data_IF_633032555629
#
_entry.id   IF_633032555629
#
_cell.length_a   1.000
_cell.length_b   1.000
_cell.length_c   1.000
_cell.angle_alpha   90.00
_cell.angle_beta   90.00
_cell.angle_gamma   90.00
#
_symmetry.space_group_name_H-M   'P 1'
#
loop_
_entity.id
_entity.type
_entity.pdbx_description
1 polymer ?
#
# COMPACT_ATOMS: atom_id res chain seq x y z
N UNK A 1 10.07 -12.00 12.92
CA UNK A 1 9.71 -11.37 13.14
C UNK A 1 9.37 -10.13 12.14
N UNK A 2 8.69 -9.53 11.51
CA UNK A 2 8.15 -8.46 11.22
C UNK A 2 8.07 -7.32 11.84
N UNK A 3 8.71 -6.12 11.36
CA UNK A 3 9.31 -5.25 12.19
C UNK A 3 8.29 -4.08 12.28
N UNK A 4 7.59 -3.34 11.59
CA UNK A 4 6.61 -2.91 11.40
C UNK A 4 5.83 -2.93 10.07
N UNK A 5 4.93 -3.03 10.67
CA UNK A 5 3.36 -3.16 9.34
C UNK A 5 3.01 -1.21 9.17
N UNK A 6 3.61 -1.00 8.36
CA UNK A 6 3.47 0.55 7.46
C UNK A 6 2.03 1.23 8.26
N UNK A 7 2.08 1.92 8.88
CA UNK A 7 0.84 2.84 8.99
C UNK A 7 0.40 3.34 7.44
N UNK A 8 -0.21 2.63 6.77
CA UNK A 8 -0.51 3.28 5.06
C UNK A 8 -1.23 4.90 5.49
N UNK A 9 -0.15 5.55 4.96
CA UNK A 9 -0.53 7.15 4.13
C UNK A 9 -1.89 6.63 3.95
N UNK A 10 -2.34 7.71 4.54
CA UNK A 10 -4.30 7.84 4.15
C UNK A 10 -3.86 7.83 2.55
N UNK A 11 -4.51 7.09 1.68
CA UNK A 11 -4.79 7.54 0.25
C UNK A 11 -6.19 8.53 0.50
N UNK A 12 -5.92 9.65 0.29
CA UNK A 12 -6.22 11.03 0.38
C UNK A 12 -6.57 10.58 -0.91
N UNK A 13 -7.98 10.69 -1.08
CA UNK A 13 -8.50 10.81 -2.36
C UNK A 13 -9.02 12.51 -2.77
N UNK A 14 -7.91 12.87 -3.01
CA UNK A 14 -7.48 14.61 -3.72
C UNK A 14 -8.70 14.48 -4.90
N UNK A 15 -9.74 14.90 -4.61
CA UNK A 15 -10.57 15.41 -5.72
C UNK A 15 -9.26 15.97 -6.68
N UNK A 16 -9.17 15.65 -7.59
CA UNK A 16 -8.77 16.59 -9.02
C UNK A 16 -9.57 17.53 -9.35
N UNK A 17 -9.33 18.88 -8.77
CA UNK A 17 -10.07 20.20 -9.20
C UNK A 17 -9.61 20.58 -10.56
N UNK A 18 -10.14 19.77 -11.43
CA UNK A 18 -10.27 20.86 -12.52
C UNK A 18 -9.78 21.93 -13.09
N UNK A 19 -9.03 22.41 -12.39
CA UNK A 19 -9.26 24.24 -12.78
C UNK A 19 -8.76 24.09 -14.78
N UNK A 20 -9.75 24.32 -15.22
CA UNK A 20 -10.44 24.25 -16.46
C UNK A 20 -10.15 26.30 -16.41
N UNK A 21 -8.98 26.64 -16.82
CA UNK A 21 -8.31 28.27 -17.20
C UNK A 21 -8.48 28.27 -19.20
N UNK A 22 -10.19 28.63 -18.99
CA UNK A 22 -10.34 29.25 -20.66
C UNK A 22 -9.64 30.58 -20.51
N UNK A 23 -8.49 30.27 -21.50
CA UNK A 23 -7.89 31.51 -21.89
C UNK A 23 -8.62 31.61 -23.44
N UNK A 24 -9.62 32.55 -23.16
CA UNK A 24 -10.25 33.43 -24.26
C UNK A 24 -8.88 34.32 -25.22
N UNK A 25 -8.60 33.77 -26.21
CA UNK A 25 -7.69 34.29 -27.55
C UNK A 25 -8.27 34.89 -28.66
N UNK A 26 -8.28 36.21 -28.39
CA UNK A 26 -9.28 37.29 -29.42
C UNK A 26 -8.47 37.04 -30.92
N UNK A 27 -9.46 36.86 -32.17
CA UNK A 27 -9.23 36.92 -33.19
C UNK A 27 -8.50 38.40 -33.82
N UNK A 28 -7.75 38.02 -34.41
CA UNK A 28 -7.19 39.02 -35.32
C UNK A 28 -6.14 37.89 -36.60
N UNK A 29 -7.50 38.27 -37.66
CA UNK A 29 -6.74 37.61 -38.88
C UNK A 29 -5.91 38.14 -40.20
N UNK A 30 -5.13 37.48 -40.15
CA UNK A 30 -4.08 37.70 -41.63
C UNK A 30 -2.85 36.65 -41.79
N UNK A 31 -3.18 36.19 -43.06
CA UNK A 31 -2.31 35.62 -43.86
C UNK A 31 -1.06 34.87 -43.68
N UNK A 32 -0.72 33.95 -43.11
CA UNK A 32 0.27 33.04 -44.54
C UNK A 32 0.09 31.40 -43.81
N UNK A 33 0.28 30.32 -44.35
CA UNK A 33 -0.08 28.91 -44.40
C UNK A 33 0.80 28.34 -43.39
N UNK A 34 0.70 28.14 -42.45
CA UNK A 34 1.32 27.46 -40.96
C UNK A 34 1.01 26.02 -41.41
N UNK A 35 1.86 25.05 -42.11
CA UNK A 35 1.45 23.56 -41.71
C UNK A 35 2.21 23.36 -40.27
N UNK A 36 1.13 22.84 -39.75
CA UNK A 36 1.51 22.15 -38.57
C UNK A 36 1.51 20.39 -38.87
N UNK A 37 2.90 20.19 -38.23
CA UNK A 37 3.02 18.36 -38.47
C UNK A 37 1.89 17.83 -37.44
N UNK A 38 1.55 16.61 -38.67
CA UNK A 38 0.51 16.11 -37.84
C UNK A 38 1.35 15.53 -36.46
N UNK A 39 0.04 14.97 -35.37
CA UNK A 39 0.42 14.13 -34.34
C UNK A 39 1.77 13.03 -34.92
N UNK A 40 3.22 13.18 -34.33
CA UNK A 40 3.23 12.31 -33.93
C UNK A 40 2.85 11.39 -32.81
N UNK A 41 2.80 9.98 -33.08
CA UNK A 41 2.13 9.23 -31.68
C UNK A 41 2.70 9.22 -30.82
N UNK A 42 2.47 9.81 -29.61
CA UNK A 42 2.97 9.89 -28.21
C UNK A 42 3.06 7.78 -27.64
N UNK A 43 3.81 7.44 -28.67
CA UNK A 43 4.61 5.97 -27.61
C UNK A 43 4.49 7.10 -26.39
N UNK A 44 3.66 6.33 -25.69
CA UNK A 44 3.95 6.16 -24.08
C UNK A 44 4.45 4.84 -23.72
N UNK A 45 6.20 5.36 -23.92
CA UNK A 45 7.09 4.21 -23.80
C UNK A 45 6.86 4.15 -22.37
N UNK A 46 7.13 2.58 -22.00
CA UNK A 46 6.98 2.02 -20.64
C UNK A 46 7.92 2.56 -19.95
N UNK A 47 7.75 2.98 -19.13
CA UNK A 47 7.86 4.11 -17.92
C UNK A 47 9.15 3.16 -17.61
N UNK A 48 10.55 3.34 -17.99
CA UNK A 48 11.70 2.49 -17.48
C UNK A 48 12.10 3.14 -15.95
N UNK A 49 11.22 2.95 -15.12
CA UNK A 49 11.82 3.25 -13.77
C UNK A 49 13.00 2.41 -13.15
N UNK A 50 13.98 2.10 -13.97
CA UNK A 50 15.12 1.34 -13.31
C UNK A 50 15.91 2.34 -12.54
N UNK A 51 15.49 3.43 -11.68
CA UNK A 51 16.56 3.72 -10.31
C UNK A 51 17.26 2.57 -9.94
N UNK A 52 18.00 1.73 -9.81
CA UNK A 52 18.51 0.73 -9.00
C UNK A 52 18.79 0.83 -7.10
N UNK A 53 17.45 0.80 -6.40
CA UNK A 53 17.32 1.58 -5.28
C UNK A 53 18.04 -0.13 -4.44
N UNK A 54 18.27 -1.18 -5.07
CA UNK A 54 19.14 -2.29 -4.97
C UNK A 54 17.88 -3.58 -4.25
N UNK A 55 16.81 -2.99 -4.81
CA UNK A 55 15.64 -3.93 -4.71
C UNK A 55 15.28 -3.88 -5.77
N UNK A 56 15.07 -5.69 -6.76
CA UNK A 56 14.49 -5.61 -7.87
C UNK A 56 13.36 -5.87 -8.12
N UNK A 57 12.71 -5.69 -8.93
CA UNK A 57 11.37 -5.98 -9.43
C UNK A 57 10.73 -6.56 -8.85
N UNK A 58 11.18 -7.93 -8.82
CA UNK A 58 10.07 -9.01 -8.23
C UNK A 58 10.30 -8.80 -6.56
N UNK A 59 11.33 -8.20 -5.78
CA UNK A 59 10.98 -8.16 -4.89
C UNK A 59 9.81 -6.87 -4.49
N UNK A 60 10.12 -5.37 -4.95
CA UNK A 60 8.92 -4.87 -5.00
C UNK A 60 7.76 -5.24 -5.36
N UNK A 61 7.71 -6.39 -6.37
CA UNK A 61 6.35 -6.71 -6.56
C UNK A 61 5.53 -7.68 -5.07
N UNK A 62 6.65 -8.49 -5.04
CA UNK A 62 6.46 -9.07 -3.92
C UNK A 62 5.81 -8.75 -2.54
N UNK A 63 6.80 -7.37 -2.33
CA UNK A 63 6.73 -6.69 -1.09
C UNK A 63 5.22 -6.03 -1.08
N UNK A 64 5.01 -5.00 -2.35
CA UNK A 64 3.31 -4.64 -2.96
C UNK A 64 2.43 -5.70 -2.60
N UNK A 65 2.12 -6.71 -2.92
CA UNK A 65 1.50 -8.15 -3.03
C UNK A 65 1.50 -8.12 -1.43
N UNK A 66 2.66 -8.45 -1.01
CA UNK A 66 2.31 -8.83 0.69
C UNK A 66 1.50 -8.01 1.56
N UNK A 67 1.85 -6.65 1.09
CA UNK A 67 1.48 -5.53 2.40
C UNK A 67 -0.08 -5.64 1.90
N UNK A 68 -0.71 -5.79 0.64
CA UNK A 68 -1.96 -5.82 -0.08
C UNK A 68 -3.29 -6.95 0.56
N UNK A 69 -2.09 -7.94 0.43
CA UNK A 69 -2.92 -8.97 1.35
C UNK A 69 -3.07 -9.65 2.73
N UNK A 70 -2.09 -8.79 3.66
CA UNK A 70 -2.18 -8.25 4.51
C UNK A 70 -3.37 -7.29 5.36
N UNK A 71 -3.78 -6.38 4.26
CA UNK A 71 -5.16 -5.59 4.71
C UNK A 71 -6.25 -6.20 5.17
N UNK A 72 -6.82 -7.61 5.18
CA UNK A 72 -7.73 -8.56 5.51
C UNK A 72 -7.53 -9.06 6.83
N UNK A 73 -6.71 -9.85 7.35
CA UNK A 73 -6.60 -10.20 8.74
C UNK A 73 -6.00 -9.38 9.48
N UNK A 74 -5.42 -8.27 9.20
CA UNK A 74 -4.98 -7.09 10.14
C UNK A 74 -6.29 -6.74 10.41
N UNK A 75 -7.46 -6.06 9.57
CA UNK A 75 -8.76 -5.58 10.18
C UNK A 75 -8.88 -6.87 10.90
N UNK A 76 -9.22 -7.91 10.74
CA UNK A 76 -9.95 -8.97 10.99
C UNK A 76 -9.55 -9.04 12.93
N UNK A 77 -7.95 -8.79 12.94
CA UNK A 77 -7.22 -8.72 14.34
C UNK A 77 -7.38 -7.49 14.90
N UNK A 78 -7.72 -6.69 14.43
CA UNK A 78 -8.26 -5.30 15.33
C UNK A 78 -9.76 -5.40 15.31
N UNK A 79 -10.29 -6.21 14.81
CA UNK A 79 -11.87 -6.04 15.20
C UNK A 79 -11.85 -7.16 15.98
N UNK A 80 -11.17 -8.33 16.01
CA UNK A 80 -11.36 -9.31 17.77
C UNK A 80 -10.82 -8.57 18.86
N UNK A 81 -9.53 -7.60 18.66
CA UNK A 81 -9.58 -6.71 19.43
C UNK A 81 -10.54 -6.08 20.27
N UNK A 82 -10.62 -5.06 19.42
CA UNK A 82 -12.48 -4.18 19.97
C UNK A 82 -13.00 -5.08 20.47
N UNK A 83 -13.63 -6.75 19.96
CA UNK A 83 -14.58 -7.38 20.74
C UNK A 83 -13.71 -7.44 22.49
N UNK A 84 -12.71 -8.00 22.37
CA UNK A 84 -11.67 -7.75 23.56
C UNK A 84 -12.31 -6.21 24.17
N UNK A 85 -11.95 -5.81 24.23
CA UNK A 85 -11.54 -4.65 24.84
C UNK A 85 -13.14 -3.37 25.17
N UNK A 86 -14.33 -4.72 24.35
CA UNK A 86 -15.62 -3.82 24.74
C UNK A 86 -15.98 -3.76 26.23
N UNK A 87 -16.33 -2.61 26.39
CA UNK A 87 -16.79 -2.27 27.99
C UNK A 87 -15.79 -2.28 29.28
N UNK A 88 -14.41 -2.04 28.47
CA UNK A 88 -13.64 -2.04 29.51
C UNK A 88 -12.78 -0.34 29.80
N UNK A 89 -13.12 0.42 29.09
CA UNK A 89 -12.60 1.48 28.91
C UNK A 89 -11.18 1.94 28.12
N UNK A 90 -10.60 0.96 27.86
CA UNK A 90 -9.25 0.57 26.82
C UNK A 90 -9.72 1.04 25.62
N UNK A 91 -8.64 1.99 24.95
CA UNK A 91 -8.84 2.04 23.57
C UNK A 91 -7.62 1.29 22.28
N UNK A 92 -8.44 0.63 21.67
CA UNK A 92 -7.63 0.46 20.21
C UNK A 92 -6.68 0.74 20.39
N UNK A 93 -6.56 2.12 19.89
CA UNK A 93 -5.21 2.61 19.79
C UNK A 93 -3.93 2.54 20.46
N UNK A 94 -4.28 2.10 21.70
CA UNK A 94 -3.00 1.96 22.73
C UNK A 94 -2.52 0.42 22.47
N UNK A 95 -3.29 -0.62 21.75
CA UNK A 95 -2.66 -2.00 21.31
C UNK A 95 -1.22 -1.80 20.25
N UNK A 96 -0.51 -1.96 20.30
CA UNK A 96 0.82 -2.32 19.81
C UNK A 96 0.37 -3.86 18.83
N UNK A 97 0.30 -3.57 17.29
CA UNK A 97 0.15 -4.37 16.41
C UNK A 97 1.71 -4.98 16.26
N UNK A 98 2.63 -4.78 16.20
CA UNK A 98 4.16 -5.24 15.65
C UNK A 98 4.54 -5.93 16.48
N UNK A 99 5.00 -6.82 15.26
CA UNK A 99 5.77 -8.09 15.30
C UNK A 99 6.72 -8.29 15.71
N UNK A 100 7.19 -7.60 16.64
CA UNK A 100 8.79 -7.79 17.48
C UNK A 100 8.68 -7.34 19.08
N UNK A 101 7.63 -6.99 19.38
CA UNK A 101 7.63 -6.89 20.79
C UNK A 101 5.86 -6.67 21.65
N UNK A 102 6.22 -7.19 22.71
CA UNK A 102 4.64 -7.29 23.24
C UNK A 102 4.04 -5.85 23.74
N UNK A 103 5.42 -4.59 23.67
CA UNK A 103 5.11 -3.01 24.10
C UNK A 103 3.40 -2.81 24.19
N UNK A 104 3.46 -2.35 25.19
CA UNK A 104 2.27 -2.17 25.78
C UNK A 104 1.35 -3.08 26.59
N UNK A 105 1.18 -4.38 25.94
CA UNK A 105 0.50 -5.45 26.84
C UNK A 105 0.26 -4.83 28.42
N UNK A 106 1.30 -4.69 28.74
CA UNK A 106 1.33 -4.49 30.38
C UNK A 106 0.40 -3.11 30.83
N UNK A 107 0.09 -2.14 29.52
CA UNK A 107 -0.91 -1.06 29.99
C UNK A 107 -2.16 -1.62 30.22
N UNK A 108 -2.37 -3.21 29.72
CA UNK A 108 -3.71 -3.29 29.57
C UNK A 108 -4.28 -4.01 31.15
N UNK A 109 -5.64 -4.20 31.41
CA UNK A 109 -5.63 -5.08 32.58
C UNK A 109 -5.32 -6.56 32.58
N UNK A 110 -5.17 -7.22 33.36
CA UNK A 110 -4.44 -8.65 33.28
C UNK A 110 -5.46 -9.42 32.50
N UNK A 111 -6.63 -9.41 32.76
CA UNK A 111 -7.37 -9.99 32.21
C UNK A 111 -7.54 -10.12 30.96
N UNK A 112 -6.72 -8.81 30.03
CA UNK A 112 -7.46 -8.83 28.83
C UNK A 112 -5.79 -9.75 28.21
N UNK A 113 -4.59 -8.99 28.79
CA UNK A 113 -3.36 -9.32 27.96
C UNK A 113 -3.07 -10.60 27.08
N UNK A 114 -3.39 -11.34 27.62
CA UNK A 114 -3.43 -12.91 27.13
C UNK A 114 -4.26 -13.08 26.11
N UNK A 115 -5.47 -12.85 25.78
CA UNK A 115 -6.42 -12.56 24.59
C UNK A 115 -5.93 -11.44 23.82
N UNK A 116 -5.51 -10.48 23.86
CA UNK A 116 -5.06 -9.77 23.29
C UNK A 116 -3.61 -9.91 22.52
N UNK A 117 -2.70 -11.04 23.41
CA UNK A 117 -1.55 -11.38 22.89
C UNK A 117 -1.75 -12.52 21.84
N UNK A 118 -2.93 -13.17 22.03
CA UNK A 118 -2.99 -14.58 21.06
C UNK A 118 -3.18 -13.91 19.64
N UNK A 119 -4.09 -12.78 19.35
CA UNK A 119 -4.39 -12.00 18.41
C UNK A 119 -3.76 -11.83 17.81
N UNK A 120 -2.65 -10.76 18.07
CA UNK A 120 -1.71 -10.27 18.19
C UNK A 120 -0.41 -11.32 17.18
N UNK A 121 -0.27 -12.23 18.15
CA UNK A 121 0.52 -13.57 17.84
C UNK A 121 -0.02 -14.33 16.51
N UNK A 122 -0.76 -14.58 16.60
CA UNK A 122 -1.64 -14.97 15.31
C UNK A 122 -1.62 -14.30 13.67
N UNK A 123 -2.01 -13.14 14.17
CA UNK A 123 -2.13 -12.21 12.98
C UNK A 123 -0.37 -11.52 12.32
N UNK A 124 0.34 -12.16 13.70
CA UNK A 124 2.01 -11.80 13.13
C UNK A 124 2.56 -13.35 12.37
N UNK A 125 2.17 -14.20 12.71
CA UNK A 125 2.20 -15.43 12.11
C UNK A 125 1.66 -15.58 10.59
N UNK A 126 0.66 -14.96 10.34
CA UNK A 126 -0.12 -15.24 9.11
C UNK A 126 0.69 -14.37 8.20
N UNK A 127 0.80 -12.80 8.40
CA UNK A 127 1.76 -11.92 7.95
C UNK A 127 2.77 -12.63 7.45
N UNK A 128 3.38 -13.26 8.60
CA UNK A 128 4.99 -14.06 8.44
C UNK A 128 4.86 -14.80 7.22
N UNK A 129 3.45 -15.34 6.83
CA UNK A 129 3.18 -16.75 5.82
C UNK A 129 3.29 -15.84 4.61
N UNK A 130 2.09 -14.63 4.37
CA UNK A 130 1.80 -14.04 3.50
C UNK A 130 3.20 -13.71 2.92
N UNK A 131 4.08 -13.18 3.44
CA UNK A 131 5.88 -12.37 2.80
C UNK A 131 6.19 -13.99 2.39
N UNK A 132 6.39 -15.24 2.91
CA UNK A 132 6.98 -16.03 1.81
C UNK A 132 5.95 -16.30 0.90
N UNK A 133 4.82 -16.34 0.96
CA UNK A 133 4.12 -17.30 -0.10
C UNK A 133 4.45 -16.12 -1.46
N UNK A 134 4.34 -14.84 -1.45
CA UNK A 134 4.74 -13.70 -2.28
C UNK A 134 6.04 -13.85 -2.22
N UNK A 135 6.73 -14.70 -2.29
CA UNK A 135 8.67 -14.71 -2.47
C UNK A 135 9.35 -14.45 -1.62
N UNK A 136 9.28 -13.70 -1.02
CA UNK A 136 10.15 -12.70 0.70
C UNK A 136 10.44 -13.70 1.67
N UNK A 137 11.71 -13.11 2.09
CA UNK A 137 11.81 -13.43 3.42
C UNK A 137 11.91 -12.39 3.97
N UNK A 138 11.72 -12.87 5.44
CA UNK A 138 11.12 -11.87 6.59
C UNK A 138 11.79 -10.91 6.75
N UNK A 139 13.22 -11.24 6.59
CA UNK A 139 14.07 -10.40 6.71
C UNK A 139 14.18 -8.93 5.72
N UNK A 140 13.92 -9.67 4.23
CA UNK A 140 14.13 -8.85 2.87
C UNK A 140 12.42 -8.18 3.30
N UNK A 141 11.53 -8.53 3.56
CA UNK A 141 10.30 -7.55 3.65
C UNK A 141 10.84 -6.32 4.75
N UNK A 142 11.23 -6.61 5.60
CA UNK A 142 12.01 -5.80 6.90
C UNK A 142 12.47 -4.64 6.05
N UNK A 143 13.75 -4.84 5.30
CA UNK A 143 14.87 -4.29 4.85
C UNK A 143 14.27 -3.16 3.87
N UNK A 144 12.89 -3.77 3.06
CA UNK A 144 12.05 -2.99 2.35
C UNK A 144 11.22 -1.59 2.94
N UNK A 145 10.64 -2.23 3.98
CA UNK A 145 9.95 -1.48 5.08
C UNK A 145 10.86 -0.04 5.63
N UNK A 146 11.92 -0.86 6.27
CA UNK A 146 12.56 0.24 6.79
C UNK A 146 13.49 1.52 5.57
N UNK A 147 13.41 1.22 4.44
CA UNK A 147 14.24 1.72 3.00
C UNK A 147 13.40 2.09 2.51
N UNK A 148 12.30 2.02 2.34
CA UNK A 148 11.10 2.75 1.30
C UNK A 148 10.81 4.07 2.06
N UNK A 149 10.62 4.74 3.34
CA UNK A 149 10.77 6.16 4.11
C UNK A 149 11.49 7.37 3.68
N UNK A 150 12.82 6.71 3.22
CA UNK A 150 14.04 7.63 2.82
C UNK A 150 14.42 7.36 1.68
N UNK A 151 14.00 6.81 0.86
CA UNK A 151 13.91 6.32 -0.47
C UNK A 151 12.91 6.54 -1.45
N UNK A 152 12.70 7.64 -1.83
CA UNK A 152 11.47 8.40 -2.67
C UNK A 152 11.24 7.46 -3.74
N UNK A 153 12.56 6.80 -4.65
CA UNK A 153 12.26 5.99 -6.39
C UNK A 153 11.84 4.86 -5.35
N UNK A 154 12.29 3.93 -4.81
CA UNK A 154 12.06 2.72 -4.00
C UNK A 154 10.11 3.46 -3.76
N UNK A 155 10.01 4.29 -2.55
CA UNK A 155 8.79 4.36 -2.66
C UNK A 155 7.71 4.54 -3.90
N UNK A 156 8.29 4.77 -4.44
CA UNK A 156 7.35 5.45 -5.69
C UNK A 156 6.96 3.81 -6.95
N UNK A 157 8.08 3.47 -6.81
CA UNK A 157 8.19 1.46 -7.47
C UNK A 157 7.31 1.11 -6.80
N UNK A 158 6.81 0.88 -5.49
CA UNK A 158 6.13 -0.05 -4.67
C UNK A 158 4.76 0.60 -4.82
N UNK A 159 4.69 2.04 -4.93
CA UNK A 159 3.16 2.52 -5.40
C UNK A 159 2.54 2.20 -6.64
N UNK A 160 3.65 2.33 -7.76
CA UNK A 160 3.02 1.79 -8.78
C UNK A 160 3.09 0.53 -9.12
N UNK A 161 3.44 -0.54 -8.36
CA UNK A 161 3.42 -1.98 -8.19
C UNK A 161 1.89 -2.35 -7.51
N UNK A 162 1.37 -1.41 -6.42
CA UNK A 162 0.29 -1.81 -5.85
C UNK A 162 -1.42 -1.57 -6.22
N UNK A 163 -0.94 -0.15 -7.29
CA UNK A 163 -1.95 0.05 -8.29
C UNK A 163 -1.89 -1.06 -9.40
N UNK A 164 -0.88 -1.25 -10.05
CA UNK A 164 -0.72 -2.22 -11.00
C UNK A 164 -1.71 -3.76 -10.39
N UNK A 165 -1.47 -4.28 -9.27
CA UNK A 165 -1.96 -5.24 -8.59
C UNK A 165 -3.34 -5.16 -8.65
N UNK A 166 -3.61 -4.24 -7.75
CA UNK A 166 -4.92 -3.86 -7.47
C UNK A 166 -5.90 -4.12 -9.48
N UNK A 167 -5.34 -2.93 -10.29
CA UNK A 167 -6.08 -3.55 -11.58
C UNK A 167 -6.30 -4.66 -12.00
N UNK A 168 -4.90 -5.75 -11.94
CA UNK A 168 -5.52 -6.53 -12.46
C UNK A 168 -6.35 -7.46 -12.15
N UNK A 169 -6.45 -7.72 -10.47
CA UNK A 169 -7.46 -8.06 -9.85
C UNK A 169 -8.59 -7.37 -9.99
N UNK A 170 -9.19 -6.43 -10.10
CA UNK A 170 -10.59 -5.69 -10.40
C UNK A 170 -10.59 -6.69 -12.17
N UNK A 171 -9.97 -5.93 -13.14
CA UNK A 171 -10.17 -7.08 -14.39
C UNK A 171 -10.55 -8.40 -14.21
N UNK A 172 -10.21 -8.93 -13.07
CA UNK A 172 -10.26 -10.46 -13.21
C UNK A 172 -11.62 -10.59 -12.27
N UNK A 173 -11.87 -9.73 -11.46
CA UNK A 173 -12.99 -10.47 -10.87
C UNK A 173 -14.49 -9.64 -11.78
N UNK A 174 -13.85 -8.37 -12.50
CA UNK A 174 -15.20 -7.84 -13.44
C UNK A 174 -15.69 -8.85 -14.42
N UNK A 175 -14.37 -10.27 -14.78
CA UNK A 175 -14.41 -11.01 -15.98
C UNK A 175 -15.03 -12.59 -15.43
N UNK A 176 -15.15 -12.32 -14.41
CA UNK A 176 -15.33 -13.56 -13.70
C UNK A 176 -17.13 -13.53 -13.18
N UNK A 177 -18.09 -12.40 -13.46
CA UNK A 177 -19.62 -12.11 -13.16
C UNK A 177 -19.53 -12.81 -14.40
N UNK A 178 -19.38 -13.38 -15.61
CA UNK A 178 -20.36 -14.09 -16.58
C UNK A 178 -20.68 -15.23 -16.71
N UNK A 179 -21.33 -15.51 -15.74
CA UNK A 179 -21.69 -16.97 -15.92
C UNK A 179 -23.28 -17.42 -15.23
#
# INVERSE_FOLDING_TARGET
MIHRLINFLPMSHRALAVAVTAASLTMLASGAGVQLPVAGGITLGAAAYAQDSGVSPEEVAGYAASVLEMDSPRNEALAQINTLLTGTGQDIGSIDMSCTGTANLNQLPRSLRTGVRTVVVDYCNQASSIVQANGLTVRKFNSITAAHPQDPALAEQIRAAMVQLQQSQGSSRANGNSN
#
